data_IF_508586782557
#
_entry.id   IF_508586782557
#
_cell.length_a   1.000
_cell.length_b   1.000
_cell.length_c   1.000
_cell.angle_alpha   90.00
_cell.angle_beta   90.00
_cell.angle_gamma   90.00
#
_symmetry.space_group_name_H-M   'P 1'
#
loop_
_entity.id
_entity.type
_entity.pdbx_description
1 polymer ?
#
# COMPACT_ATOMS: atom_id res chain seq x y z
N UNK A 1 -18.19 -14.25 4.05
CA UNK A 1 -18.51 -13.72 3.53
C UNK A 1 -17.39 -12.07 3.82
N UNK A 2 -17.31 -11.99 4.51
CA UNK A 2 -16.46 -10.44 5.08
C UNK A 2 -15.01 -10.70 4.72
N UNK A 3 -14.66 -11.64 4.87
CA UNK A 3 -13.09 -12.00 4.34
C UNK A 3 -12.99 -12.26 2.68
N UNK A 4 -14.10 -12.45 2.20
CA UNK A 4 -13.55 -12.41 0.84
C UNK A 4 -13.86 -11.06 0.13
N UNK A 5 -14.65 -10.23 0.83
CA UNK A 5 -14.86 -8.48 0.43
C UNK A 5 -13.55 -7.93 0.80
N UNK A 6 -12.83 -8.45 1.90
CA UNK A 6 -11.52 -7.44 2.33
C UNK A 6 -10.62 -8.08 1.82
N UNK A 7 -10.56 -9.10 1.15
CA UNK A 7 -9.63 -9.96 0.41
C UNK A 7 -8.98 -9.01 -1.10
N UNK A 8 -10.68 -8.85 -1.61
CA UNK A 8 -10.69 -8.47 -3.10
C UNK A 8 -10.86 -6.82 -3.29
N UNK A 9 -10.88 -6.29 -1.89
CA UNK A 9 -10.61 -4.61 -1.78
C UNK A 9 -9.24 -4.04 -1.99
N UNK A 10 -8.46 -5.36 -0.92
CA UNK A 10 -7.15 -5.31 -0.90
C UNK A 10 -6.61 -5.17 -1.92
N UNK A 11 -6.29 -6.87 -2.40
CA UNK A 11 -6.18 -6.76 -4.18
C UNK A 11 -6.19 -5.65 -5.40
N UNK A 12 -7.56 -4.85 -5.46
CA UNK A 12 -7.91 -3.97 -6.11
C UNK A 12 -7.38 -2.39 -5.69
N UNK A 13 -7.02 -2.37 -4.73
CA UNK A 13 -6.59 -1.09 -3.55
C UNK A 13 -4.87 -1.22 -4.11
N UNK A 14 -4.19 -1.86 -4.40
CA UNK A 14 -3.13 -2.31 -4.81
C UNK A 14 -2.28 -1.86 -5.96
N UNK A 15 -3.28 -2.05 -6.96
CA UNK A 15 -2.93 -1.75 -8.21
C UNK A 15 -4.13 -0.21 -8.67
N UNK A 16 -4.91 0.30 -7.90
CA UNK A 16 -5.02 1.69 -7.61
C UNK A 16 -4.06 2.63 -7.19
N UNK A 17 -3.16 2.05 -6.27
CA UNK A 17 -2.12 2.33 -5.59
C UNK A 17 -0.50 2.37 -6.84
N UNK A 18 -0.87 1.67 -7.64
CA UNK A 18 0.36 0.95 -8.60
C UNK A 18 0.10 2.12 -9.51
N UNK A 19 -1.34 2.15 -10.00
CA UNK A 19 -1.38 3.21 -10.97
C UNK A 19 -1.04 4.64 -10.67
N UNK A 20 -1.28 4.64 -9.54
CA UNK A 20 -1.23 6.14 -9.41
C UNK A 20 0.11 6.14 -9.35
N UNK A 21 1.18 5.69 -8.92
CA UNK A 21 2.31 5.74 -8.77
C UNK A 21 2.99 5.95 -10.02
N UNK A 22 2.91 4.70 -11.01
CA UNK A 22 3.17 4.65 -12.61
C UNK A 22 3.18 5.58 -13.57
N UNK A 23 1.38 5.88 -13.09
CA UNK A 23 1.00 6.39 -14.27
C UNK A 23 0.78 8.31 -13.87
N UNK A 24 0.86 8.78 -12.57
CA UNK A 24 0.68 10.43 -12.37
C UNK A 24 2.06 10.70 -11.29
N UNK A 25 2.09 9.85 -10.67
CA UNK A 25 3.91 10.48 -9.80
C UNK A 25 4.82 10.39 -10.43
N UNK A 26 5.52 9.09 -11.27
CA UNK A 26 6.40 8.87 -11.98
C UNK A 26 7.07 9.95 -13.14
N UNK A 27 5.56 10.68 -14.25
CA UNK A 27 5.44 11.12 -15.18
C UNK A 27 5.86 12.82 -14.49
N UNK A 28 5.50 13.18 -13.65
CA UNK A 28 5.65 14.77 -12.76
C UNK A 28 7.23 14.45 -11.98
N UNK A 29 7.60 13.60 -11.87
CA UNK A 29 9.03 13.43 -11.21
C UNK A 29 10.51 13.50 -12.46
N UNK A 30 9.98 12.66 -13.84
CA UNK A 30 10.40 12.80 -14.94
C UNK A 30 10.78 13.97 -15.37
N UNK A 31 9.22 15.32 -14.47
CA UNK A 31 9.10 16.18 -16.07
C UNK A 31 10.07 17.50 -15.21
N UNK A 32 9.99 16.95 -13.57
CA UNK A 32 10.86 17.73 -12.75
C UNK A 32 12.55 17.95 -12.87
N UNK A 33 12.77 16.09 -12.97
CA UNK A 33 14.02 16.06 -13.50
C UNK A 33 14.31 16.34 -14.89
N UNK A 34 14.04 16.90 -15.41
CA UNK A 34 14.66 17.38 -17.08
C UNK A 34 14.54 16.42 -17.99
N UNK A 35 13.18 15.26 -17.58
CA UNK A 35 13.27 14.70 -19.19
C UNK A 35 12.54 13.22 -18.72
N UNK A 36 12.71 11.75 -19.80
CA UNK A 36 12.10 10.80 -19.41
C UNK A 36 13.32 10.30 -18.72
N UNK A 37 13.01 9.77 -17.42
CA UNK A 37 13.63 9.71 -16.32
C UNK A 37 13.18 8.24 -16.24
N UNK A 38 13.85 7.53 -17.70
CA UNK A 38 13.53 5.72 -17.72
C UNK A 38 14.22 5.02 -16.72
N UNK A 39 13.51 4.74 -15.27
CA UNK A 39 14.16 3.80 -14.49
C UNK A 39 14.11 2.36 -15.27
N UNK A 40 13.75 1.82 -15.92
CA UNK A 40 13.48 0.85 -16.68
C UNK A 40 14.48 -0.05 -17.51
N UNK A 41 15.41 1.28 -18.22
CA UNK A 41 16.42 0.70 -18.70
C UNK A 41 17.68 1.32 -18.06
N UNK A 42 17.68 1.75 -17.00
CA UNK A 42 18.80 1.18 -16.00
C UNK A 42 19.48 -0.02 -15.60
N UNK A 43 19.84 -0.47 -16.11
CA UNK A 43 20.40 -2.02 -15.84
C UNK A 43 21.81 -1.96 -16.19
N UNK A 44 22.38 -2.91 -15.22
CA UNK A 44 23.79 -3.65 -15.45
C UNK A 44 23.75 -5.09 -16.45
N UNK A 45 24.39 -5.09 -17.77
CA UNK A 45 24.33 -6.74 -18.31
C UNK A 45 25.80 -7.00 -17.58
N UNK A 46 25.32 -8.35 -17.00
CA UNK A 46 26.11 -9.12 -16.62
C UNK A 46 26.43 -10.73 -17.41
N UNK A 47 27.60 -10.56 -18.56
CA UNK A 47 27.86 -11.06 -19.51
C UNK A 47 27.96 -10.46 -21.16
N UNK A 48 28.18 -11.06 -21.83
CA UNK A 48 27.74 -10.70 -23.11
C UNK A 48 26.63 -10.95 -24.00
N UNK A 49 26.54 -9.53 -23.78
CA UNK A 49 25.04 -9.38 -25.42
C UNK A 49 25.24 -9.87 -26.36
N UNK A 50 24.56 -10.82 -26.92
CA UNK A 50 24.84 -11.63 -28.33
C UNK A 50 24.66 -10.47 -29.33
N UNK A 51 25.51 -10.06 -30.31
CA UNK A 51 26.15 -8.66 -31.49
C UNK A 51 25.19 -8.90 -32.02
N UNK A 52 24.13 -7.54 -31.81
CA UNK A 52 23.74 -7.09 -32.61
C UNK A 52 22.15 -6.61 -31.80
N UNK A 53 21.98 -7.08 -30.50
CA UNK A 53 20.82 -6.90 -29.73
C UNK A 53 20.93 -5.68 -29.65
N UNK A 54 19.70 -4.40 -29.48
CA UNK A 54 19.58 -3.32 -28.58
C UNK A 54 19.92 -3.80 -27.17
N UNK A 55 20.83 -3.08 -26.72
CA UNK A 55 21.07 -2.74 -25.19
C UNK A 55 19.88 -2.17 -24.58
N UNK A 56 18.52 -2.36 -24.91
CA UNK A 56 17.00 -2.22 -24.29
C UNK A 56 16.95 -2.95 -23.18
N UNK A 57 16.19 -2.60 -22.04
CA UNK A 57 15.81 -3.68 -21.04
C UNK A 57 15.07 -5.05 -21.15
N UNK A 58 13.46 -4.80 -22.45
CA UNK A 58 12.88 -5.89 -22.54
C UNK A 58 13.29 -6.42 -23.29
N UNK A 59 14.29 -6.73 -24.49
CA UNK A 59 15.04 -6.92 -25.77
C UNK A 59 16.02 -8.54 -25.02
N UNK A 60 17.00 -7.50 -24.13
CA UNK A 60 17.94 -8.32 -23.54
C UNK A 60 16.89 -9.38 -22.27
N UNK A 61 15.92 -8.53 -21.42
CA UNK A 61 15.18 -9.71 -20.39
C UNK A 61 14.49 -11.47 -21.33
N UNK A 62 13.83 -10.62 -22.44
CA UNK A 62 13.40 -11.68 -23.50
C UNK A 62 14.85 -12.75 -23.98
N UNK A 63 16.07 -11.99 -24.53
CA UNK A 63 16.94 -13.17 -24.48
C UNK A 63 17.73 -13.86 -23.37
N UNK A 64 16.93 -13.72 -21.95
CA UNK A 64 17.45 -14.76 -21.10
C UNK A 64 18.96 -14.13 -20.74
N UNK A 65 19.56 -12.72 -21.26
CA UNK A 65 20.84 -12.35 -20.79
C UNK A 65 20.64 -12.02 -19.04
N UNK A 66 21.75 -12.63 -18.27
CA UNK A 66 22.13 -12.03 -17.19
C UNK A 66 22.00 -10.20 -16.87
N UNK A 67 20.78 -9.95 -16.42
CA UNK A 67 21.04 -8.51 -15.86
C UNK A 67 20.45 -8.00 -14.58
N UNK A 68 21.19 -7.20 -14.00
CA UNK A 68 21.15 -6.27 -12.64
C UNK A 68 20.45 -4.95 -12.98
N UNK A 69 18.82 -5.26 -13.16
CA UNK A 69 18.07 -3.91 -13.29
C UNK A 69 17.91 -3.56 -11.95
N UNK A 70 18.73 -2.58 -11.63
CA UNK A 70 18.81 -1.67 -10.48
C UNK A 70 17.94 -0.26 -10.45
N UNK A 71 17.46 -0.06 -11.84
CA UNK A 71 16.57 0.86 -12.10
C UNK A 71 15.07 0.31 -11.52
N UNK A 72 14.67 -1.05 -12.34
CA UNK A 72 13.41 -1.27 -11.77
C UNK A 72 13.59 -1.83 -9.79
N UNK A 73 14.33 -2.23 -9.69
CA UNK A 73 14.51 -2.27 -7.85
C UNK A 73 14.76 -0.51 -7.00
N UNK A 74 14.80 0.17 -7.98
CA UNK A 74 14.60 1.64 -7.25
C UNK A 74 12.81 1.94 -7.58
N UNK A 75 12.97 1.83 -8.59
CA UNK A 75 10.92 1.85 -8.96
C UNK A 75 10.51 1.32 -8.18
N UNK A 76 10.60 0.05 -8.05
CA UNK A 76 9.90 -0.62 -6.56
C UNK A 76 9.65 -0.36 -5.36
N UNK A 77 11.23 -0.02 -4.62
CA UNK A 77 11.47 0.82 -4.01
C UNK A 77 10.80 2.27 -3.01
N UNK A 78 10.40 2.88 -4.92
CA UNK A 78 9.95 4.00 -4.45
C UNK A 78 8.28 3.96 -4.36
N UNK A 79 7.76 2.83 -5.01
CA UNK A 79 6.19 2.76 -5.32
C UNK A 79 6.08 2.01 -3.47
N UNK A 80 7.03 1.23 -3.19
CA UNK A 80 6.62 1.22 -1.71
C UNK A 80 6.60 2.23 -0.67
N UNK A 81 7.66 3.31 -0.82
CA UNK A 81 7.43 4.32 0.19
C UNK A 81 6.67 4.99 -0.07
N UNK A 82 5.72 5.60 -1.25
CA UNK A 82 4.55 6.20 -1.47
C UNK A 82 3.04 5.29 -1.26
N UNK A 83 3.28 3.92 -1.55
CA UNK A 83 2.25 3.14 -0.57
C UNK A 83 2.06 3.21 0.83
N UNK A 84 3.12 3.14 1.48
CA UNK A 84 3.40 3.38 2.99
C UNK A 84 2.86 4.67 3.36
N UNK A 85 3.33 5.75 2.40
CA UNK A 85 2.90 7.23 2.51
C UNK A 85 1.46 7.07 2.68
N UNK A 86 0.79 7.04 1.78
CA UNK A 86 -0.59 7.09 1.19
C UNK A 86 -1.73 5.88 2.45
N UNK A 87 -0.80 5.09 2.51
CA UNK A 87 -1.74 4.09 3.42
C UNK A 87 -1.39 5.04 5.04
N UNK A 88 -0.28 5.61 5.61
CA UNK A 88 -0.50 6.27 6.50
C UNK A 88 -1.26 7.65 6.54
N UNK A 89 -1.67 8.66 5.72
CA UNK A 89 -2.50 9.64 4.94
C UNK A 89 -3.69 9.15 5.51
N UNK A 90 -3.84 7.97 4.85
CA UNK A 90 -5.35 7.08 5.36
C UNK A 90 -5.97 6.92 6.70
N UNK A 91 -4.94 6.29 7.19
CA UNK A 91 -4.86 5.77 8.82
C UNK A 91 -5.09 7.17 9.50
N UNK A 92 -3.83 8.47 9.38
CA UNK A 92 -4.05 9.65 9.93
C UNK A 92 -5.37 10.19 9.48
N UNK A 93 -5.90 10.21 8.15
CA UNK A 93 -7.31 10.49 7.95
C UNK A 93 -8.39 9.64 8.86
N UNK A 94 -8.57 8.54 8.86
CA UNK A 94 -9.58 7.71 9.48
C UNK A 94 -9.42 8.30 10.90
N UNK A 95 -8.17 8.39 11.82
CA UNK A 95 -7.65 8.48 12.42
C UNK A 95 -8.48 9.60 13.39
N UNK A 96 -8.03 11.20 12.76
CA UNK A 96 -8.94 11.65 12.62
C UNK A 96 -10.30 12.23 12.70
N UNK A 97 -11.00 11.36 11.94
CA UNK A 97 -12.30 11.83 11.91
C UNK A 97 -13.15 10.94 12.59
N UNK A 98 -12.42 9.76 13.75
CA UNK A 98 -12.62 8.49 14.65
C UNK A 98 -12.24 9.84 15.67
N UNK A 99 -10.89 10.59 15.77
CA UNK A 99 -11.65 11.50 17.06
C UNK A 99 -12.43 12.99 16.56
N UNK A 100 -12.76 12.87 15.85
CA UNK A 100 -13.56 13.87 15.46
C UNK A 100 -15.15 13.10 15.97
N UNK A 101 -15.42 12.58 15.62
CA UNK A 101 -16.67 11.54 15.76
C UNK A 101 -16.66 11.32 17.08
N UNK A 102 -15.41 11.17 17.49
CA UNK A 102 -15.57 11.42 19.44
C UNK A 102 -15.65 12.61 20.11
N UNK A 103 -15.95 14.29 19.59
CA UNK A 103 -16.59 14.27 20.42
C UNK A 103 -18.02 13.50 21.31
N UNK A 104 -18.15 13.93 22.81
CA UNK A 104 -18.61 13.12 23.30
C UNK A 104 -20.02 13.04 22.93
N UNK A 105 -20.35 12.05 22.24
CA UNK A 105 -21.85 10.89 22.14
C UNK A 105 -21.69 11.04 23.37
N UNK A 106 -22.62 11.45 24.03
CA UNK A 106 -23.02 10.94 25.36
C UNK A 106 -22.98 9.44 25.80
N UNK A 107 -22.41 8.75 26.72
CA UNK A 107 -22.34 7.29 26.69
C UNK A 107 -22.87 6.43 26.39
N UNK A 108 -22.40 6.29 25.94
CA UNK A 108 -22.56 4.85 25.15
C UNK A 108 -23.44 3.90 25.97
N UNK A 109 -24.78 3.76 25.95
CA UNK A 109 -25.42 3.01 26.93
C UNK A 109 -24.66 1.33 26.92
N UNK A 110 -24.25 0.81 27.94
CA UNK A 110 -23.17 -0.05 28.15
C UNK A 110 -24.14 -0.95 27.49
N UNK A 111 -23.22 -1.66 26.45
CA UNK A 111 -24.16 -2.83 25.38
C UNK A 111 -24.75 -3.67 26.51
N UNK A 112 -25.77 -3.94 26.16
CA UNK A 112 -26.88 -4.80 26.70
C UNK A 112 -26.54 -6.18 27.38
N UNK A 113 -25.07 -6.35 26.88
CA UNK A 113 -24.74 -7.66 27.79
C UNK A 113 -23.67 -7.04 28.93
N UNK A 114 -23.06 -5.92 29.13
CA UNK A 114 -22.21 -5.31 30.04
C UNK A 114 -23.61 -4.95 31.40
N UNK A 115 -24.45 -4.62 30.95
CA UNK A 115 -25.90 -4.92 32.00
C UNK A 115 -26.20 -5.48 32.14
N UNK A 116 -26.42 -6.63 31.84
CA UNK A 116 -26.98 -7.95 32.49
C UNK A 116 -25.96 -8.99 32.95
N UNK A 117 -24.59 -8.88 32.87
CA UNK A 117 -23.32 -8.87 33.63
C UNK A 117 -23.33 -8.35 34.58
N UNK A 118 -23.46 -6.89 34.94
CA UNK A 118 -23.76 -6.04 36.21
C UNK A 118 -25.01 -6.81 36.55
N UNK A 119 -26.17 -6.89 36.09
CA UNK A 119 -27.32 -7.34 36.71
C UNK A 119 -26.89 -8.86 37.41
N UNK A 120 -26.11 -9.59 36.91
CA UNK A 120 -25.94 -11.02 37.03
C UNK A 120 -24.89 -10.86 38.19
N UNK A 121 -23.77 -9.87 38.31
CA UNK A 121 -22.72 -9.81 39.64
C UNK A 121 -23.56 -9.10 40.89
N UNK A 122 -24.77 -8.26 40.51
CA UNK A 122 -25.28 -7.98 41.67
C UNK A 122 -26.02 -9.48 42.56
N UNK A 123 -26.83 -9.91 41.75
CA UNK A 123 -27.95 -10.87 42.52
C UNK A 123 -26.76 -11.94 43.13
N UNK A 124 -25.75 -12.43 42.51
CA UNK A 124 -24.19 -13.19 42.95
C UNK A 124 -24.04 -12.15 44.29
N UNK A 125 -23.57 -11.58 44.17
CA UNK A 125 -22.97 -10.81 45.74
C UNK A 125 -24.56 -10.77 46.94
N UNK A 126 -25.48 -10.82 46.45
CA UNK A 126 -27.28 -10.64 47.51
C UNK A 126 -27.31 -12.07 48.10
N UNK A 127 -26.48 -12.94 47.00
CA UNK A 127 -27.15 -14.39 47.76
C UNK A 127 -25.94 -15.61 48.57
N UNK A 128 -24.90 -14.42 48.75
CA UNK A 128 -23.92 -15.05 49.82
C UNK A 128 -24.44 -14.31 51.08
#
# INVERSE_FOLDING_TARGET
MDLAVGVIIGAAFGKITTSLVEDVIMPIIAFIMGGEFDFKNMFILLGDASAGVPMTYEVLKEAGAPMLAYGSFITVVINFIILAFIIFMMVKAMNKLRRKAEEPTAPEEPAEKILLLREISAKLGEKR
#
